data_IF_208902422275
#
_entry.id   IF_208902422275
#
_cell.length_a   1.000
_cell.length_b   1.000
_cell.length_c   1.000
_cell.angle_alpha   90.00
_cell.angle_beta   90.00
_cell.angle_gamma   90.00
#
_symmetry.space_group_name_H-M   'P 1'
#
loop_
_entity.id
_entity.type
_entity.pdbx_description
1 polymer ?
#
# COMPACT_ATOMS: atom_id res chain seq x y z
N UNK A 1 7.51 32.43 -9.40
CA UNK A 1 7.25 30.91 -8.99
C UNK A 1 8.58 30.50 -10.26
N UNK A 2 9.69 30.18 -9.55
CA UNK A 2 10.81 29.98 -10.96
C UNK A 2 10.93 29.13 -11.51
N UNK A 3 10.71 29.03 -12.89
CA UNK A 3 10.40 27.85 -14.05
C UNK A 3 11.28 26.19 -13.02
N UNK A 4 12.14 25.91 -12.54
CA UNK A 4 13.25 25.33 -11.74
C UNK A 4 12.47 24.53 -10.56
N UNK A 5 11.56 25.44 -10.12
CA UNK A 5 10.86 24.81 -8.59
C UNK A 5 9.45 23.98 -9.39
N UNK A 6 9.00 24.29 -10.62
CA UNK A 6 8.25 23.64 -11.57
C UNK A 6 9.00 22.66 -11.92
N UNK A 7 9.95 22.10 -12.40
CA UNK A 7 10.64 21.04 -13.13
C UNK A 7 11.06 20.13 -11.68
N UNK A 8 11.14 20.79 -10.44
CA UNK A 8 11.48 19.43 -9.11
C UNK A 8 9.71 19.32 -8.83
N UNK A 9 9.08 20.22 -8.48
CA UNK A 9 7.73 19.59 -8.77
C UNK A 9 6.99 18.73 -9.60
N UNK A 10 7.17 18.75 -10.70
CA UNK A 10 6.93 17.41 -11.83
C UNK A 10 7.64 16.50 -11.56
N UNK A 11 8.80 16.36 -11.31
CA UNK A 11 9.97 15.29 -11.18
C UNK A 11 9.14 14.54 -9.61
N UNK A 12 9.01 15.15 -8.81
CA UNK A 12 8.59 14.55 -7.48
C UNK A 12 7.26 14.23 -7.15
N UNK A 13 6.18 15.03 -8.00
CA UNK A 13 5.13 14.14 -8.20
C UNK A 13 4.87 12.42 -9.10
N UNK A 14 6.06 12.23 -9.56
CA UNK A 14 6.32 11.07 -10.53
C UNK A 14 6.48 10.02 -8.80
N UNK A 15 6.75 10.55 -7.65
CA UNK A 15 7.72 9.48 -6.76
C UNK A 15 6.86 9.76 -5.30
N UNK A 16 6.52 11.21 -5.26
CA UNK A 16 5.82 11.49 -3.34
C UNK A 16 4.53 11.78 -3.53
N UNK A 17 3.56 11.97 -2.42
CA UNK A 17 2.03 12.04 -2.85
C UNK A 17 2.13 13.76 -2.78
N UNK A 18 0.93 13.98 -3.17
CA UNK A 18 0.74 15.67 -3.62
C UNK A 18 1.33 16.42 -2.18
N UNK A 19 0.74 15.96 -0.73
CA UNK A 19 0.96 16.66 0.26
C UNK A 19 2.80 16.23 0.50
N UNK A 20 3.56 15.44 0.15
CA UNK A 20 4.74 15.15 0.73
C UNK A 20 5.56 16.03 -0.59
N UNK A 21 5.21 16.68 -1.79
CA UNK A 21 5.93 17.38 -2.67
C UNK A 21 5.66 18.38 -2.21
N UNK A 22 4.54 19.21 -1.86
CA UNK A 22 4.54 20.34 -1.05
C UNK A 22 5.26 20.65 -0.38
N UNK A 23 5.57 19.49 0.77
CA UNK A 23 6.46 19.65 1.96
C UNK A 23 7.86 19.72 1.62
N UNK A 24 7.92 19.24 0.73
CA UNK A 24 9.60 18.97 0.45
C UNK A 24 9.68 20.10 -0.80
N UNK A 25 9.18 20.86 -1.49
CA UNK A 25 9.06 22.33 -2.23
C UNK A 25 9.21 23.30 -1.11
N UNK A 26 8.15 23.41 0.03
CA UNK A 26 8.60 24.36 0.49
C UNK A 26 9.72 24.57 1.88
N UNK A 27 10.30 23.21 1.99
CA UNK A 27 11.82 23.33 2.23
C UNK A 27 12.79 23.92 1.65
N UNK A 28 12.78 23.11 0.20
CA UNK A 28 13.92 23.98 -0.49
C UNK A 28 13.60 25.31 -1.16
N UNK A 29 12.38 26.06 -1.21
CA UNK A 29 11.85 27.26 -1.19
C UNK A 29 12.59 27.88 0.22
N UNK A 30 12.17 27.48 1.26
CA UNK A 30 13.13 28.45 2.16
C UNK A 30 14.62 28.30 2.56
N UNK A 31 15.32 27.13 1.89
CA UNK A 31 16.99 27.06 1.46
C UNK A 31 17.10 27.99 0.38
N UNK A 32 16.42 27.99 -0.44
CA UNK A 32 16.50 28.98 -1.82
C UNK A 32 16.36 30.39 -1.22
N UNK A 33 15.49 30.65 0.05
CA UNK A 33 15.36 32.25 0.54
C UNK A 33 16.68 32.72 0.98
N UNK A 34 17.04 31.66 2.48
CA UNK A 34 18.53 31.80 2.51
C UNK A 34 19.71 32.31 2.15
N UNK A 35 19.94 31.14 0.91
CA UNK A 35 21.07 31.32 0.00
C UNK A 35 21.04 32.51 -0.73
N UNK A 36 19.54 33.49 -0.92
CA UNK A 36 19.47 34.83 -1.66
C UNK A 36 20.06 35.51 -1.02
N UNK A 37 19.66 35.43 0.52
CA UNK A 37 20.12 36.33 1.48
C UNK A 37 21.51 36.35 2.04
N UNK A 38 22.27 35.37 1.39
CA UNK A 38 23.31 35.16 1.90
C UNK A 38 24.15 35.81 0.69
N UNK A 39 23.87 36.40 -0.98
CA UNK A 39 24.41 36.70 -1.50
C UNK A 39 25.47 35.40 -2.37
N UNK A 40 25.05 34.25 -2.39
CA UNK A 40 25.56 32.81 -2.39
C UNK A 40 25.18 32.69 -4.42
N UNK A 41 26.18 32.59 -5.08
CA UNK A 41 25.42 32.38 -6.62
C UNK A 41 24.57 31.07 -6.87
N UNK A 42 23.58 31.52 -7.01
CA UNK A 42 22.47 30.41 -7.10
C UNK A 42 22.52 29.49 -7.80
N UNK A 43 23.37 30.04 -9.16
CA UNK A 43 23.59 29.21 -10.18
C UNK A 43 24.60 28.06 -9.97
N UNK A 44 25.49 28.14 -9.06
CA UNK A 44 26.32 27.43 -8.21
C UNK A 44 25.18 25.89 -7.35
N UNK A 45 24.33 26.85 -6.55
CA UNK A 45 23.61 25.98 -6.01
C UNK A 45 22.68 24.90 -6.75
N UNK A 46 21.56 25.71 -8.02
CA UNK A 46 21.06 24.88 -9.01
C UNK A 46 21.90 23.61 -9.30
N UNK A 47 23.06 23.90 -9.79
CA UNK A 47 23.96 22.66 -10.36
C UNK A 47 24.29 21.88 -9.17
N UNK A 48 24.15 21.96 -8.04
CA UNK A 48 25.01 21.43 -6.57
C UNK A 48 23.12 20.48 -6.57
N UNK A 49 22.18 20.33 -6.96
CA UNK A 49 20.86 20.01 -6.58
C UNK A 49 20.90 19.03 -7.63
N UNK A 50 21.08 17.71 -7.47
CA UNK A 50 21.03 16.21 -7.62
C UNK A 50 19.50 15.73 -7.20
N UNK A 51 18.55 15.70 -8.47
CA UNK A 51 17.33 15.54 -8.21
C UNK A 51 17.21 14.09 -7.77
N UNK A 52 18.42 12.94 -8.17
CA UNK A 52 18.19 12.06 -7.36
C UNK A 52 19.13 11.22 -5.95
N UNK A 53 19.76 12.27 -5.45
CA UNK A 53 19.99 12.44 -3.80
C UNK A 53 19.28 13.42 -3.10
N UNK A 54 17.91 14.14 -3.84
CA UNK A 54 16.76 14.79 -3.15
C UNK A 54 15.90 13.43 -3.17
N UNK A 55 15.73 12.65 -3.74
CA UNK A 55 15.10 11.13 -3.94
C UNK A 55 15.61 10.70 -2.84
N UNK A 56 16.68 10.46 -2.81
CA UNK A 56 17.71 9.34 -1.84
C UNK A 56 17.00 10.24 0.17
N UNK A 57 17.44 11.27 -0.05
CA UNK A 57 17.70 11.91 1.13
C UNK A 57 16.18 12.24 1.92
N UNK A 58 15.22 12.49 1.10
CA UNK A 58 13.61 12.72 1.30
C UNK A 58 12.56 11.32 1.45
N UNK A 59 13.26 10.24 0.43
CA UNK A 59 12.25 8.69 0.44
C UNK A 59 12.02 8.72 2.09
N UNK A 60 13.50 8.32 2.86
CA UNK A 60 12.60 7.66 4.18
C UNK A 60 12.50 8.90 5.26
N UNK A 61 12.80 9.77 4.91
CA UNK A 61 11.60 10.85 5.87
C UNK A 61 10.17 11.13 5.40
N UNK A 62 10.04 10.90 4.35
CA UNK A 62 8.76 10.91 3.59
C UNK A 62 7.61 9.66 4.01
N UNK A 63 8.67 8.67 3.79
CA UNK A 63 8.05 7.54 4.33
C UNK A 63 7.33 7.21 6.39
N UNK A 64 8.13 7.81 6.81
CA UNK A 64 7.99 7.96 8.69
C UNK A 64 6.55 9.04 8.53
N UNK A 65 6.31 10.61 7.93
CA UNK A 65 5.25 10.85 8.06
C UNK A 65 3.90 10.82 7.34
N UNK A 66 4.30 9.49 6.87
CA UNK A 66 3.19 9.68 5.95
C UNK A 66 1.74 8.89 6.81
N UNK A 67 0.81 9.32 6.57
CA UNK A 67 -0.74 9.39 7.38
C UNK A 67 -1.52 8.33 6.12
N UNK A 68 -2.07 7.03 7.26
CA UNK A 68 -2.33 6.07 6.19
C UNK A 68 -4.10 6.47 5.96
N UNK A 69 -4.90 7.22 5.47
CA UNK A 69 -5.69 7.46 5.02
C UNK A 69 -6.80 6.05 3.96
N UNK A 70 -5.71 5.84 2.79
CA UNK A 70 -6.42 4.98 2.12
C UNK A 70 -5.56 3.73 1.48
N UNK A 71 -6.01 2.45 1.36
CA UNK A 71 -5.96 1.53 0.50
C UNK A 71 -4.63 1.82 -0.44
N UNK A 72 -4.99 2.47 -1.61
CA UNK A 72 -3.78 2.87 -2.88
C UNK A 72 -2.92 3.62 -2.20
N UNK A 73 -2.92 4.24 -1.27
CA UNK A 73 -1.39 5.20 -0.64
C UNK A 73 -0.77 3.93 0.19
N UNK A 74 -1.12 2.98 0.74
CA UNK A 74 -0.61 2.02 1.30
C UNK A 74 0.05 1.13 0.18
N UNK A 75 -0.74 0.63 -0.43
CA UNK A 75 0.29 -0.16 -1.58
C UNK A 75 0.83 0.53 -2.43
N UNK A 76 1.03 1.60 -2.61
CA UNK A 76 2.05 2.91 -3.27
C UNK A 76 3.66 2.75 -2.69
N UNK A 77 2.85 2.95 -1.29
CA UNK A 77 4.01 3.05 -0.14
C UNK A 77 4.97 1.98 -0.06
N UNK A 78 4.23 0.82 0.04
CA UNK A 78 4.87 -0.92 0.32
C UNK A 78 5.88 -0.81 -0.99
N UNK A 79 5.19 -0.35 -2.73
CA UNK A 79 5.94 -1.01 -3.51
C UNK A 79 7.08 0.27 -3.34
N UNK A 80 7.15 1.43 -3.27
CA UNK A 80 8.12 2.28 -3.19
C UNK A 80 9.08 1.53 -1.94
N UNK A 81 9.15 1.34 -1.01
CA UNK A 81 9.40 0.79 -0.38
C UNK A 81 10.37 -0.65 -0.63
N UNK A 82 9.90 -1.33 -1.13
CA UNK A 82 10.34 -2.47 -2.11
C UNK A 82 11.13 -2.25 -3.48
N UNK A 83 10.66 -0.79 -4.11
CA UNK A 83 11.89 -1.09 -4.96
C UNK A 83 13.22 0.15 -4.32
N UNK A 84 12.96 0.76 -3.22
CA UNK A 84 14.21 1.43 -2.77
C UNK A 84 14.94 0.03 -1.88
N UNK A 85 14.57 -0.93 -2.00
CA UNK A 85 15.64 -2.04 -1.03
C UNK A 85 16.18 -2.77 -1.75
N UNK A 86 15.33 -2.83 -3.40
CA UNK A 86 16.38 -3.19 -4.69
C UNK A 86 16.96 -2.63 -5.18
N UNK A 87 17.40 -1.27 -4.81
CA UNK A 87 18.15 -0.48 -5.04
C UNK A 87 19.47 -0.09 -4.68
N UNK A 88 19.63 -0.73 -3.40
CA UNK A 88 20.38 -0.44 -2.20
C UNK A 88 21.02 -2.23 -1.99
N UNK A 89 22.55 -2.77 -2.78
CA UNK A 89 22.84 -3.85 -2.18
C UNK A 89 22.54 -4.87 -0.91
N UNK A 90 23.20 -3.50 -0.06
CA UNK A 90 22.98 -4.15 1.69
C UNK A 90 21.42 -4.46 2.15
N UNK A 91 20.42 -3.49 1.48
CA UNK A 91 19.15 -4.17 1.61
C UNK A 91 18.31 -5.35 1.10
N UNK A 92 19.01 -5.72 -0.24
CA UNK A 92 18.55 -7.04 -1.07
C UNK A 92 17.77 -8.13 -0.04
N UNK A 93 18.80 -8.52 0.79
CA UNK A 93 18.13 -9.65 1.49
C UNK A 93 16.84 -9.56 1.92
N UNK A 94 16.40 -8.33 2.56
CA UNK A 94 15.31 -7.43 3.29
C UNK A 94 14.28 -7.45 2.33
N UNK A 95 14.96 -7.06 1.04
CA UNK A 95 13.73 -7.06 -0.02
C UNK A 95 13.15 -8.33 -0.23
N UNK A 96 13.69 -9.60 -0.23
CA UNK A 96 13.76 -10.37 -0.98
C UNK A 96 12.65 -11.18 0.67
N UNK A 97 12.94 -11.03 1.32
CA UNK A 97 12.06 -11.42 2.29
C UNK A 97 10.65 -10.64 2.81
N UNK A 98 10.50 -9.52 2.34
CA UNK A 98 9.10 -8.36 2.06
C UNK A 98 8.66 -9.20 0.90
N UNK A 99 9.08 -9.49 -0.04
CA UNK A 99 8.60 -9.85 -1.82
C UNK A 99 7.68 -11.32 -1.05
N UNK A 100 8.45 -12.14 -0.79
CA UNK A 100 7.98 -13.39 -0.37
C UNK A 100 6.60 -13.47 0.74
N UNK A 101 7.08 -12.24 1.91
CA UNK A 101 5.63 -12.07 2.72
C UNK A 101 4.51 -11.94 1.66
N UNK A 102 4.84 -11.07 0.94
CA UNK A 102 3.78 -10.17 -0.23
C UNK A 102 3.14 -11.02 -0.98
N UNK A 103 4.11 -11.95 -1.62
CA UNK A 103 3.80 -12.99 -2.44
C UNK A 103 2.58 -13.74 -1.51
N UNK A 104 2.65 -14.17 -0.58
CA UNK A 104 2.01 -15.47 0.64
C UNK A 104 1.28 -14.65 0.94
N UNK A 105 0.60 -13.49 1.57
CA UNK A 105 -0.67 -13.04 1.87
C UNK A 105 -1.29 -12.36 0.13
N UNK A 106 -0.81 -12.16 -0.91
CA UNK A 106 -1.37 -12.23 -2.31
C UNK A 106 -1.97 -13.53 -2.63
N UNK A 107 -1.29 -14.55 -2.11
CA UNK A 107 -1.93 -16.00 -2.84
C UNK A 107 -2.76 -16.57 -1.50
N UNK A 108 -3.03 -16.08 -0.62
CA UNK A 108 -3.43 -16.22 0.39
C UNK A 108 -4.95 -15.92 0.04
N UNK A 109 -5.09 -14.43 -0.53
CA UNK A 109 -6.54 -13.40 -0.76
C UNK A 109 -7.05 -14.22 -1.72
N UNK A 110 -6.21 -15.03 -3.02
CA UNK A 110 -6.85 -15.53 -3.96
C UNK A 110 -7.44 -16.83 -3.83
N UNK A 111 -6.36 -17.41 -3.20
CA UNK A 111 -6.96 -18.79 -2.50
C UNK A 111 -7.88 -18.89 -1.46
N UNK A 112 -8.71 -17.78 -0.71
CA UNK A 112 -9.11 -17.95 0.41
C UNK A 112 -10.55 -17.11 -0.75
N UNK A 113 -10.59 -16.19 -1.76
CA UNK A 113 -11.72 -15.49 -1.99
C UNK A 113 -11.76 -16.79 -3.24
N UNK A 114 -11.19 -17.98 -3.90
CA UNK A 114 -11.71 -18.66 -4.23
C UNK A 114 -12.90 -19.58 -3.79
N UNK A 115 -12.23 -19.97 -2.03
CA UNK A 115 -13.23 -20.83 -1.03
C UNK A 115 -14.40 -20.24 -0.73
N UNK A 116 -14.67 -18.65 -0.51
CA UNK A 116 -15.97 -17.97 -0.64
C UNK A 116 -16.71 -18.45 -2.52
N UNK A 117 -16.00 -18.11 -3.18
CA UNK A 117 -16.82 -18.73 -4.10
C UNK A 117 -17.05 -19.78 -4.72
N UNK A 118 -16.11 -20.65 -4.20
CA UNK A 118 -17.15 -21.70 -4.16
C UNK A 118 -18.06 -22.47 -3.86
N UNK A 119 -17.97 -21.95 -1.82
CA UNK A 119 -19.15 -22.02 -0.96
C UNK A 119 -20.41 -21.47 -1.78
N UNK A 120 -20.18 -20.04 -2.36
CA UNK A 120 -21.39 -19.69 -3.21
C UNK A 120 -21.79 -20.37 -4.35
N UNK A 121 -20.90 -20.81 -4.72
CA UNK A 121 -21.76 -21.79 -5.96
C UNK A 121 -22.12 -22.90 -5.58
N UNK A 122 -21.87 -23.39 -4.22
CA UNK A 122 -22.24 -24.68 -3.83
C UNK A 122 -24.14 -23.98 -3.43
N UNK A 123 -24.26 -23.61 -2.60
CA UNK A 123 -25.38 -22.63 -2.09
C UNK A 123 -26.55 -22.21 -3.81
N UNK A 124 -25.59 -21.78 -4.53
CA UNK A 124 -26.50 -21.61 -5.60
C UNK A 124 -26.50 -22.83 -6.69
N UNK A 125 -26.16 -24.21 -6.29
CA UNK A 125 -26.80 -25.53 -6.89
C UNK A 125 -27.63 -25.50 -5.94
N UNK A 126 -27.73 -25.94 -4.94
CA UNK A 126 -28.38 -26.44 -3.57
C UNK A 126 -29.90 -25.48 -4.25
N UNK A 127 -29.89 -24.02 -3.92
CA UNK A 127 -30.88 -23.51 -4.74
C UNK A 127 -31.70 -24.19 -6.49
N UNK A 128 -30.99 -24.88 -7.09
CA UNK A 128 -31.64 -25.61 -8.29
C UNK A 128 -31.80 -26.33 -8.11
N UNK A 129 -31.19 -27.80 -6.97
CA UNK A 129 -31.82 -29.01 -6.39
C UNK A 129 -32.91 -28.61 -6.57
N UNK A 130 -33.42 -27.84 -5.19
CA UNK A 130 -34.61 -27.36 -4.46
C UNK A 130 -35.86 -27.34 -5.52
N UNK A 131 -35.92 -27.02 -6.63
CA UNK A 131 -36.53 -26.73 -7.89
C UNK A 131 -36.62 -28.09 -8.69
N UNK A 132 -35.74 -28.63 -8.87
CA UNK A 132 -35.89 -30.52 -9.29
C UNK A 132 -36.84 -31.00 -8.72
N UNK A 133 -36.34 -31.48 -7.17
CA UNK A 133 -37.00 -32.36 -6.24
C UNK A 133 -38.54 -31.57 -5.78
N UNK A 134 -39.73 -32.93 -6.15
CA UNK A 134 -40.98 -32.52 -5.35
C UNK A 134 -40.95 -32.23 -3.98
N UNK A 135 -40.86 -31.34 -3.06
CA UNK A 135 -40.97 -31.09 -1.66
C UNK A 135 -42.05 -30.46 -1.10
N UNK A 136 -42.38 -31.06 -0.06
CA UNK A 136 -43.92 -30.03 0.20
C UNK A 136 -43.65 -29.16 0.82
N UNK A 137 -44.81 -28.24 0.44
CA UNK A 137 -44.49 -27.24 0.91
C UNK A 137 -44.14 -26.05 2.19
N UNK A 138 -43.69 -26.92 3.54
CA UNK A 138 -43.58 -26.46 4.73
C UNK A 138 -42.02 -26.79 4.42
N UNK A 139 -41.70 -27.74 3.60
CA UNK A 139 -39.97 -28.35 3.24
C UNK A 139 -39.05 -27.20 2.85
N UNK A 140 -39.58 -26.67 1.59
CA UNK A 140 -39.28 -25.48 1.16
C UNK A 140 -39.39 -24.57 1.73
N UNK A 141 -39.95 -24.16 2.64
CA UNK A 141 -40.04 -22.86 3.55
C UNK A 141 -38.25 -22.87 4.63
N UNK A 142 -38.29 -24.27 4.89
CA UNK A 142 -37.28 -24.84 5.70
C UNK A 142 -35.86 -24.72 5.37
N UNK A 143 -35.98 -24.86 3.25
CA UNK A 143 -34.66 -25.27 2.99
C UNK A 143 -34.37 -24.35 2.71
N UNK A 144 -34.90 -22.83 2.19
CA UNK A 144 -34.72 -21.63 1.84
C UNK A 144 -34.20 -20.99 2.73
N UNK A 145 -34.74 -21.25 4.17
CA UNK A 145 -33.95 -20.30 5.33
C UNK A 145 -32.50 -20.46 5.50
N UNK A 146 -32.57 -22.05 5.73
CA UNK A 146 -31.13 -22.72 5.80
C UNK A 146 -30.10 -22.22 4.58
N UNK A 147 -30.76 -22.08 3.26
CA UNK A 147 -29.34 -21.61 2.17
C UNK A 147 -29.56 -19.76 2.72
N UNK A 148 -30.26 -19.31 2.94
CA UNK A 148 -30.38 -17.65 3.52
C UNK A 148 -28.90 -17.59 4.76
N UNK A 149 -29.36 -18.45 5.56
CA UNK A 149 -28.49 -18.68 7.08
C UNK A 149 -27.22 -18.41 6.49
N UNK A 150 -26.91 -19.81 5.90
CA UNK A 150 -25.74 -19.93 5.08
C UNK A 150 -24.84 -18.78 3.85
N UNK A 151 -25.52 -18.42 3.22
CA UNK A 151 -25.00 -17.10 2.61
C UNK A 151 -24.80 -16.04 3.57
N UNK A 152 -25.57 -15.58 4.59
CA UNK A 152 -24.92 -14.71 5.54
C UNK A 152 -23.63 -15.16 6.28
N UNK A 153 -23.90 -16.08 6.38
CA UNK A 153 -22.59 -16.26 7.15
C UNK A 153 -21.21 -16.47 6.39
N UNK A 154 -21.42 -17.01 5.34
CA UNK A 154 -20.08 -16.92 4.24
C UNK A 154 -20.02 -15.48 3.82
N UNK A 155 -20.85 -14.68 4.06
CA UNK A 155 -20.63 -12.85 3.85
C UNK A 155 -19.85 -12.29 5.01
N UNK A 156 -20.21 -12.99 6.21
CA UNK A 156 -19.29 -12.49 7.56
C UNK A 156 -18.16 -12.99 7.69
N UNK A 157 -17.63 -14.29 7.41
CA UNK A 157 -16.58 -14.50 7.38
C UNK A 157 -15.70 -14.50 5.90
N UNK A 158 -16.28 -13.54 4.90
CA UNK A 158 -15.86 -12.47 3.68
C UNK A 158 -15.30 -11.48 4.47
N UNK A 159 -16.13 -10.87 4.84
CA UNK A 159 -15.65 -9.36 5.60
C UNK A 159 -14.36 -9.56 7.10
N UNK A 160 -15.03 -10.41 7.32
CA UNK A 160 -13.97 -10.79 8.76
C UNK A 160 -12.36 -11.20 8.35
N UNK A 161 -12.47 -12.19 7.31
CA UNK A 161 -11.05 -11.84 6.36
C UNK A 161 -10.43 -10.87 5.72
N UNK A 162 -10.91 -10.23 5.00
CA UNK A 162 -10.79 -9.03 4.54
C UNK A 162 -9.97 -8.12 5.41
N UNK A 163 -10.99 -8.11 6.47
CA UNK A 163 -10.33 -6.79 8.05
C UNK A 163 -9.06 -7.34 8.21
N UNK A 164 -8.88 -8.77 8.20
CA UNK A 164 -7.31 -9.45 9.39
C UNK A 164 -6.61 -9.32 7.92
N UNK A 165 -6.82 -9.67 6.46
CA UNK A 165 -5.88 -9.35 5.62
C UNK A 165 -5.24 -7.17 5.51
N UNK A 166 -5.86 -6.58 5.71
CA UNK A 166 -5.48 -4.97 6.09
C UNK A 166 -4.88 -5.05 7.15
N UNK A 167 -5.05 -5.67 8.44
CA UNK A 167 -4.05 -5.46 9.29
C UNK A 167 -2.88 -6.26 9.24
N UNK A 168 -3.03 -7.62 8.49
CA UNK A 168 -1.53 -8.18 8.35
C UNK A 168 -0.99 -6.90 7.13
N UNK A 169 -1.26 -6.54 6.22
CA UNK A 169 -0.62 -5.85 5.78
C UNK A 169 -0.20 -4.40 6.06
N UNK A 170 -0.60 -3.71 7.42
CA UNK A 170 0.05 -2.83 8.23
C UNK A 170 0.40 -3.22 9.01
N UNK A 171 0.52 -4.48 9.84
CA UNK A 171 1.84 -5.12 10.24
C UNK A 171 3.26 -5.03 10.26
N UNK A 172 3.13 -5.72 8.46
CA UNK A 172 3.95 -6.10 7.73
C UNK A 172 5.05 -4.63 7.39
N UNK A 173 4.17 -3.50 6.81
CA UNK A 173 4.55 -2.22 6.71
C UNK A 173 5.23 -1.80 7.90
N UNK A 174 4.47 -1.61 8.92
CA UNK A 174 4.90 -0.99 9.92
C UNK A 174 6.57 -1.49 10.70
N UNK A 175 6.51 -2.93 10.37
CA UNK A 175 7.80 -3.41 10.25
C UNK A 175 9.10 -3.33 10.04
N UNK A 176 8.48 -2.87 8.58
CA UNK A 176 9.97 -2.95 7.68
C UNK A 176 9.94 -1.07 7.63
N UNK A 177 9.22 -0.28 8.11
CA UNK A 177 9.91 0.75 8.14
C UNK A 177 10.95 1.25 9.12
N UNK A 178 10.36 0.12 10.27
CA UNK A 178 11.31 0.47 11.56
C UNK A 178 12.88 -0.50 10.94
N UNK A 179 12.64 -1.54 10.28
CA UNK A 179 13.93 -1.41 9.51
C UNK A 179 14.76 -0.98 8.94
N UNK A 180 14.07 0.41 8.11
CA UNK A 180 14.80 0.79 7.14
C UNK A 180 15.84 2.09 8.33
N UNK A 181 14.77 2.41 9.44
CA UNK A 181 15.60 3.41 10.29
C UNK A 181 16.52 2.44 11.07
N UNK A 182 17.10 1.63 11.44
CA UNK A 182 17.53 0.84 12.28
C UNK A 182 19.19 0.98 11.63
N UNK A 183 19.03 0.71 10.20
CA UNK A 183 19.95 0.81 9.18
C UNK A 183 20.77 2.26 8.84
N UNK A 184 20.17 3.03 8.91
CA UNK A 184 20.14 4.53 8.73
C UNK A 184 21.17 5.34 10.00
N UNK A 185 20.80 4.37 11.25
CA UNK A 185 21.59 4.97 12.54
C UNK A 185 22.65 3.73 12.87
N UNK A 186 23.18 2.97 11.93
CA UNK A 186 24.60 2.48 11.82
C UNK A 186 25.57 2.95 11.01
N UNK A 187 26.59 3.91 11.18
CA UNK A 187 27.64 3.50 9.86
C UNK A 187 28.11 2.52 9.62
#
# INVERSE_FOLDING_TARGET
MHAYLREIEAELKKHFLPDEVSRILAYYQKEFEKKIEAKEDLMTFYRSLNLEKIKETWLPKTLKLRKYTTLKVLLKSVFQILRYMFGVPALLPYGMILSVFLTLYTTGIISLSFVVYQALSLVYTYFIDIFYVDFGRAEYFLTIGIGITFISLCVLITIGLFRFLIYLIKVTYLMNVELVQVKEVRP
#
